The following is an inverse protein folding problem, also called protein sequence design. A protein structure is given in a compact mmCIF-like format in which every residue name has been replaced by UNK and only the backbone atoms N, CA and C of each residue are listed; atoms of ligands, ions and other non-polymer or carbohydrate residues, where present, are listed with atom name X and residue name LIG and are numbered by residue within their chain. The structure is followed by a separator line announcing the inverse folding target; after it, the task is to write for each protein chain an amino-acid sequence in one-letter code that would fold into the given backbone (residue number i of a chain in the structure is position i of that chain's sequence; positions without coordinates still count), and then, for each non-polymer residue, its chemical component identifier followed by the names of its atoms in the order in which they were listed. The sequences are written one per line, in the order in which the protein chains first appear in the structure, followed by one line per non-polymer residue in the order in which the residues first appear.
data_IF_013155434094
#
_entry.id   IF_013155434094
#
_cell.length_a   1.000
_cell.length_b   1.000
_cell.length_c   1.000
_cell.angle_alpha   90.00
_cell.angle_beta   90.00
_cell.angle_gamma   90.00
#
_symmetry.space_group_name_H-M   'P 1'
#
loop_
_entity.id
_entity.type
_entity.pdbx_description
1 polymer ?
#
# COMPACT_ATOMS: atom_id res chain seq x y z
N UNK A 1 -13.32 -13.90 35.12
CA UNK A 1 -11.98 -14.41 34.22
C UNK A 1 -12.55 -13.24 32.69
N UNK A 2 -11.75 -12.16 32.64
CA UNK A 2 -12.29 -11.51 31.41
C UNK A 2 -11.23 -12.19 29.89
N UNK A 3 -12.30 -12.63 29.09
CA UNK A 3 -12.11 -12.55 27.85
C UNK A 3 -10.68 -11.69 27.33
N UNK A 4 -9.87 -11.57 27.07
CA UNK A 4 -8.70 -10.71 26.51
C UNK A 4 -8.49 -11.73 24.85
N UNK A 5 -9.82 -11.85 24.14
CA UNK A 5 -9.37 -11.74 23.21
C UNK A 5 -8.80 -10.77 22.25
N UNK A 6 -7.54 -10.76 21.62
CA UNK A 6 -6.54 -9.95 20.83
C UNK A 6 -7.66 -9.13 20.48
N UNK A 7 -7.53 -8.18 20.36
CA UNK A 7 -8.18 -6.75 18.89
C UNK A 7 -8.51 -7.08 18.02
N UNK A 8 -9.83 -7.83 17.28
CA UNK A 8 -9.86 -7.97 15.49
C UNK A 8 -8.81 -6.64 14.94
N UNK A 9 -8.25 -7.17 13.74
CA UNK A 9 -7.76 -6.76 13.06
C UNK A 9 -8.06 -5.65 12.61
N UNK A 10 -9.16 -5.14 11.99
CA UNK A 10 -9.91 -4.20 12.12
C UNK A 10 -9.70 -2.85 12.60
N UNK A 11 -9.55 -2.53 14.16
CA UNK A 11 -9.10 -2.08 14.98
C UNK A 11 -8.06 -1.55 15.12
N UNK A 12 -7.17 -1.69 14.24
CA UNK A 12 -6.42 -1.01 13.72
C UNK A 12 -6.42 0.40 13.26
N UNK A 13 -7.38 0.48 12.40
CA UNK A 13 -8.20 1.68 11.39
C UNK A 13 -9.55 2.22 12.78
N UNK A 14 -9.03 2.79 13.85
CA UNK A 14 -9.89 2.96 14.96
C UNK A 14 -10.37 4.19 15.24
N UNK A 15 -11.50 4.95 15.74
CA UNK A 15 -11.49 6.38 16.12
C UNK A 15 -10.12 7.10 16.43
N UNK A 16 -9.40 6.35 17.43
CA UNK A 16 -7.92 7.41 18.11
C UNK A 16 -6.96 7.34 16.85
N UNK A 17 -6.81 6.37 15.73
CA UNK A 17 -5.84 5.92 14.63
C UNK A 17 -6.42 7.45 13.87
N UNK A 18 -8.00 7.18 13.21
CA UNK A 18 -8.51 8.28 12.90
C UNK A 18 -8.25 9.88 12.75
N UNK A 19 -8.64 10.13 14.10
CA UNK A 19 -7.81 11.24 15.21
C UNK A 19 -6.29 11.71 14.83
N UNK A 20 -5.85 11.05 14.60
CA UNK A 20 -4.11 11.01 14.94
C UNK A 20 -3.83 11.22 13.11
N UNK A 21 -4.22 10.91 12.35
CA UNK A 21 -4.15 10.98 11.27
C UNK A 21 -4.32 12.21 10.57
N UNK A 22 -6.05 12.64 11.11
CA UNK A 22 -6.57 13.89 11.37
C UNK A 22 -5.52 15.18 11.21
N UNK A 23 -5.19 14.85 12.49
CA UNK A 23 -4.28 15.93 13.49
C UNK A 23 -2.80 15.94 12.60
N UNK A 24 -2.17 14.85 12.32
CA UNK A 24 -0.99 14.84 11.27
C UNK A 24 -1.16 15.53 10.15
N UNK A 25 -2.28 15.18 9.15
CA UNK A 25 -2.65 15.84 8.41
C UNK A 25 -2.77 17.51 7.93
N UNK A 26 -3.39 17.77 9.56
CA UNK A 26 -3.35 18.95 9.64
C UNK A 26 -1.88 19.85 10.11
N UNK A 27 -1.05 19.08 10.51
CA UNK A 27 -0.14 19.55 10.74
C UNK A 27 0.88 19.91 9.34
N UNK A 28 0.71 18.82 8.83
CA UNK A 28 1.16 19.24 7.38
C UNK A 28 0.37 19.88 6.12
N UNK A 29 -1.13 20.43 6.27
CA UNK A 29 -1.79 21.05 5.54
C UNK A 29 -2.72 21.59 6.21
N UNK A 30 -2.14 22.76 6.92
CA UNK A 30 -3.17 23.91 7.98
C UNK A 30 -4.37 23.75 7.37
N UNK A 31 -4.82 24.01 6.05
CA UNK A 31 -5.75 24.30 5.48
C UNK A 31 -6.60 23.26 5.58
N UNK A 32 -6.42 22.07 5.78
CA UNK A 32 -7.24 20.29 5.86
C UNK A 32 -8.66 20.94 6.39
N UNK A 33 -9.21 20.26 5.89
CA UNK A 33 -10.80 19.78 6.42
C UNK A 33 -10.54 18.68 7.36
N UNK A 34 -10.40 18.57 8.44
CA UNK A 34 -10.28 17.62 9.94
C UNK A 34 -11.68 17.21 9.95
N UNK A 35 -12.38 18.51 10.15
CA UNK A 35 -13.72 17.50 10.61
C UNK A 35 -14.77 16.87 9.50
N UNK A 36 -14.53 17.35 8.17
CA UNK A 36 -14.77 16.88 6.95
C UNK A 36 -14.45 15.22 7.04
N UNK A 37 -12.88 15.41 6.76
CA UNK A 37 -12.33 14.04 6.89
C UNK A 37 -13.01 12.57 7.75
N UNK A 38 -12.95 13.41 9.07
CA UNK A 38 -13.13 12.58 10.59
C UNK A 38 -14.70 12.66 10.21
N UNK A 39 -15.61 12.92 10.05
CA UNK A 39 -17.25 12.66 9.10
C UNK A 39 -17.02 11.24 8.46
N UNK A 40 -16.68 11.63 7.22
CA UNK A 40 -16.34 10.74 6.33
C UNK A 40 -15.78 9.57 6.82
N UNK A 41 -14.78 9.14 7.61
CA UNK A 41 -13.61 8.01 7.73
C UNK A 41 -14.77 7.39 8.90
N UNK A 42 -15.61 7.92 9.48
CA UNK A 42 -16.29 7.43 10.77
C UNK A 42 -17.43 6.82 10.34
N UNK A 43 -18.33 6.97 9.24
CA UNK A 43 -19.42 6.63 8.44
C UNK A 43 -19.04 5.13 8.16
N UNK A 44 -20.18 4.44 9.25
CA UNK A 44 -20.26 3.08 8.94
C UNK A 44 -19.36 2.15 9.52
N UNK A 45 -18.18 2.88 10.25
CA UNK A 45 -16.73 1.83 10.36
C UNK A 45 -16.64 0.64 10.66
N UNK A 46 -18.18 0.57 11.70
CA UNK A 46 -17.90 -0.87 12.63
C UNK A 46 -18.22 -1.82 11.73
N UNK A 47 -18.58 -1.69 10.88
CA UNK A 47 -19.56 -2.98 9.90
C UNK A 47 -18.37 -3.50 8.45
N UNK A 48 -17.26 -2.29 8.85
CA UNK A 48 -16.20 -2.25 7.76
C UNK A 48 -15.16 -3.34 8.34
N UNK A 49 -14.46 -4.41 6.66
CA UNK A 49 -13.50 -5.10 7.21
C UNK A 49 -12.51 -3.89 7.34
N UNK A 50 -11.16 -4.44 7.73
CA UNK A 50 -10.23 -4.13 7.54
C UNK A 50 -9.02 -3.10 6.37
N UNK A 51 -9.30 -3.97 5.03
CA UNK A 51 -9.23 -3.68 4.10
C UNK A 51 -10.17 -2.27 3.39
N UNK A 52 -11.57 -2.47 4.22
CA UNK A 52 -12.54 -1.13 3.55
C UNK A 52 -12.56 -0.40 4.35
N UNK A 53 -11.69 -0.32 5.51
CA UNK A 53 -11.25 0.93 6.80
C UNK A 53 -10.24 1.64 6.07
N UNK A 54 -9.09 0.90 5.76
CA UNK A 54 -7.90 1.26 5.07
C UNK A 54 -8.47 2.29 3.52
N UNK A 55 -9.35 1.55 2.72
CA UNK A 55 -10.14 2.17 1.47
C UNK A 55 -10.83 3.38 1.99
N UNK A 56 -11.75 3.88 3.22
CA UNK A 56 -12.73 4.42 3.84
C UNK A 56 -11.41 5.77 3.96
N UNK A 57 -10.42 5.59 4.69
CA UNK A 57 -9.60 6.47 4.81
C UNK A 57 -8.86 7.62 3.68
N UNK A 58 -8.17 6.27 2.87
CA UNK A 58 -7.96 7.48 1.52
C UNK A 58 -9.29 8.44 0.76
N UNK A 59 -10.18 7.32 0.57
CA UNK A 59 -11.56 8.12 -0.22
C UNK A 59 -12.41 9.79 1.04
N UNK A 60 -11.47 9.36 2.30
CA UNK A 60 -11.98 10.24 3.28
C UNK A 60 -10.90 11.87 2.77
N UNK A 61 -9.59 11.15 2.47
CA UNK A 61 -8.53 12.29 2.20
C UNK A 61 -9.11 12.77 0.74
N UNK A 62 -9.04 11.49 -0.11
CA UNK A 62 -9.90 12.63 -1.23
C UNK A 62 -10.84 13.47 -1.31
N UNK A 63 -12.05 13.50 -0.51
CA UNK A 63 -13.01 14.39 -0.77
C UNK A 63 -12.82 14.96 -0.16
N UNK A 64 -11.83 15.65 0.81
CA UNK A 64 -11.56 16.83 1.86
C UNK A 64 -10.51 17.60 1.33
N UNK A 65 -9.42 17.12 0.24
CA UNK A 65 -8.86 17.74 0.00
C UNK A 65 -8.16 18.63 -1.58
N UNK A 66 -8.56 20.04 -1.31
CA UNK A 66 -9.57 19.98 -3.07
C UNK A 66 -8.07 20.56 -3.92
N UNK A 67 -7.09 19.74 -4.02
CA UNK A 67 -5.98 20.19 -4.73
C UNK A 67 -5.94 18.72 -6.11
N UNK A 68 -4.97 18.81 -6.73
CA UNK A 68 -5.04 17.78 -7.61
C UNK A 68 -4.52 16.59 -7.28
N UNK A 69 -3.72 15.67 -7.86
CA UNK A 69 -2.96 14.66 -7.43
C UNK A 69 -1.33 14.87 -7.29
N UNK A 70 -0.82 15.81 -8.14
CA UNK A 70 0.56 16.17 -7.75
C UNK A 70 0.58 16.75 -6.88
N UNK A 71 -0.16 17.61 -6.53
CA UNK A 71 -0.16 18.61 -4.81
C UNK A 71 -0.83 17.68 -4.01
N UNK A 72 -1.67 16.56 -4.19
CA UNK A 72 -1.85 15.88 -2.92
C UNK A 72 -0.60 14.44 -2.62
N UNK A 73 -0.11 14.37 -3.78
CA UNK A 73 0.90 13.60 -3.49
C UNK A 73 1.89 14.59 -2.66
N UNK A 74 2.16 15.43 -2.97
CA UNK A 74 3.55 16.16 -1.99
C UNK A 74 3.17 16.22 -0.30
N UNK A 75 1.72 16.54 -0.08
CA UNK A 75 1.41 16.22 1.02
C UNK A 75 1.36 14.51 1.74
N UNK A 76 1.05 13.87 0.91
CA UNK A 76 0.70 12.48 1.44
C UNK A 76 2.52 11.87 1.46
N UNK A 77 3.73 12.26 0.90
CA UNK A 77 4.59 12.50 0.67
C UNK A 77 4.99 12.63 2.38
N UNK A 78 4.69 13.77 2.91
CA UNK A 78 5.06 14.52 3.97
C UNK A 78 4.68 13.95 5.69
N UNK A 79 3.25 13.46 5.28
CA UNK A 79 2.61 12.67 5.78
C UNK A 79 3.26 11.63 6.02
N UNK A 80 3.81 10.59 5.78
CA UNK A 80 4.00 9.40 5.61
C UNK A 80 5.12 8.97 6.84
N UNK A 81 5.74 9.70 7.25
CA UNK A 81 7.03 9.47 7.96
C UNK A 81 6.43 9.86 9.52
N UNK A 82 5.24 10.34 9.46
CA UNK A 82 4.54 10.68 11.00
C UNK A 82 3.13 9.66 11.09
N UNK A 83 3.25 8.94 10.71
CA UNK A 83 1.97 7.88 10.86
C UNK A 83 2.44 6.36 11.72
N UNK A 84 3.58 6.54 12.13
CA UNK A 84 3.99 5.51 13.28
C UNK A 84 3.48 4.28 13.47
N UNK A 85 2.75 3.83 12.17
CA UNK A 85 2.58 2.14 12.02
C UNK A 85 2.36 2.25 10.41
N UNK A 86 3.08 0.93 10.16
CA UNK A 86 3.60 0.51 8.83
C UNK A 86 2.20 -0.25 8.26
N UNK A 87 1.57 -0.72 8.63
CA UNK A 87 0.05 -1.54 8.39
C UNK A 87 -1.35 -0.03 8.56
N UNK A 88 -0.61 1.04 9.53
CA UNK A 88 -1.85 2.31 8.53
C UNK A 88 -2.04 2.89 7.81
N UNK A 89 -0.16 3.22 7.57
CA UNK A 89 0.64 4.21 6.46
C UNK A 89 0.20 3.14 4.92
N UNK A 90 -0.62 1.82 4.84
CA UNK A 90 -1.52 1.37 3.90
C UNK A 90 -2.37 1.93 3.13
N UNK A 91 -2.90 2.81 3.51
CA UNK A 91 -3.81 4.06 3.05
C UNK A 91 -2.81 5.12 2.16
N UNK A 92 -1.66 4.91 1.92
CA UNK A 92 -1.14 6.27 1.30
C UNK A 92 -0.82 5.39 0.35
N UNK A 93 -0.18 4.17 -0.07
CA UNK A 93 -0.35 3.23 -1.57
C UNK A 93 -1.55 2.93 -1.90
N UNK A 94 -2.47 2.92 -1.72
CA UNK A 94 -4.05 2.41 -1.98
C UNK A 94 -4.82 3.91 -2.33
N UNK A 95 -4.55 5.45 -1.88
CA UNK A 95 -4.56 6.73 -2.69
C UNK A 95 -3.90 6.73 -3.92
N UNK A 96 -2.71 6.30 -4.40
CA UNK A 96 -2.07 6.29 -5.31
C UNK A 96 -3.14 5.07 -6.46
N UNK A 97 -3.29 4.22 -5.55
CA UNK A 97 -3.86 3.09 -7.44
C UNK A 97 -5.24 3.47 -7.08
N UNK A 98 -6.00 4.10 -6.46
CA UNK A 98 -6.99 4.75 -7.06
C UNK A 98 -6.94 6.35 -7.57
N UNK A 99 -6.38 6.80 -7.34
CA UNK A 99 -6.51 8.39 -8.38
C UNK A 99 -5.24 8.33 -9.04
N UNK A 100 -4.13 7.98 -9.66
CA UNK A 100 -2.97 7.78 -9.64
C UNK A 100 -2.66 7.08 -11.41
N UNK A 101 -3.84 6.44 -11.51
CA UNK A 101 -3.55 5.39 -12.43
C UNK A 101 -2.89 6.14 -14.00
N UNK A 102 -3.23 7.53 -14.10
CA UNK A 102 -3.03 8.38 -15.35
C UNK A 102 -1.55 8.91 -15.03
N UNK A 103 -1.04 9.16 -13.83
CA UNK A 103 0.73 9.78 -14.10
C UNK A 103 1.38 8.29 -13.44
N UNK A 104 1.67 7.33 -14.44
CA UNK A 104 2.58 6.23 -14.79
C UNK A 104 3.71 6.50 -13.16
N UNK A 105 4.33 7.42 -13.70
CA UNK A 105 5.61 8.07 -13.50
C UNK A 105 5.74 8.58 -12.04
N UNK A 106 4.63 9.37 -11.62
CA UNK A 106 4.83 9.93 -10.34
C UNK A 106 4.50 8.72 -9.37
N UNK A 107 3.28 8.02 -9.70
CA UNK A 107 2.49 6.85 -8.74
C UNK A 107 3.65 5.85 -8.53
N UNK A 108 4.40 5.30 -9.34
CA UNK A 108 5.82 4.56 -9.39
C UNK A 108 6.79 4.97 -8.54
N UNK A 109 6.90 6.27 -8.68
CA UNK A 109 7.90 6.91 -7.60
C UNK A 109 7.09 7.11 -6.07
N UNK A 110 6.32 7.17 -5.98
CA UNK A 110 5.24 7.38 -4.89
C UNK A 110 5.07 6.00 -4.38
N UNK A 111 5.02 4.53 -5.05
CA UNK A 111 4.84 3.41 -4.15
C UNK A 111 6.19 2.81 -4.00
N UNK A 112 7.13 3.17 -4.59
CA UNK A 112 8.68 2.74 -4.19
C UNK A 112 9.04 3.33 -2.67
N UNK A 113 8.79 5.24 -2.99
CA UNK A 113 8.96 5.38 -1.25
C UNK A 113 7.92 5.37 -0.22
N UNK A 114 6.65 4.88 -0.39
CA UNK A 114 5.41 4.72 0.75
C UNK A 114 5.44 3.21 0.36
N UNK A 115 6.36 2.41 0.19
CA UNK A 115 6.72 0.45 0.67
C UNK A 115 7.50 0.75 1.69
N UNK A 116 8.31 1.92 1.95
CA UNK A 116 9.36 1.87 3.05
C UNK A 116 9.16 2.28 4.28
N UNK A 117 7.41 2.84 4.76
CA UNK A 117 6.32 2.83 6.01
C UNK A 117 5.62 1.91 5.85
N UNK A 118 4.95 1.06 4.97
CA UNK A 118 4.55 0.19 5.01
C UNK A 118 4.31 -1.28 4.39
N UNK A 119 3.58 -1.19 3.41
CA UNK A 119 3.24 -2.20 1.87
C UNK A 119 3.44 -1.01 1.02
N UNK A 120 3.26 -1.67 -0.35
CA UNK A 120 2.69 -0.80 -1.90
C UNK A 120 2.54 -2.18 -2.51
N UNK A 121 2.28 -3.13 -2.25
CA UNK A 121 1.54 -4.90 -2.71
C UNK A 121 0.61 -4.73 -3.12
N UNK A 122 -0.08 -3.86 -2.06
CA UNK A 122 -1.70 -4.38 -2.54
C UNK A 122 -1.82 -3.26 -3.98
N UNK A 123 -1.26 -2.14 -4.44
CA UNK A 123 -1.40 -1.33 -4.58
C UNK A 123 -0.80 -1.17 -6.21
N UNK A 124 0.56 -1.67 -6.03
CA UNK A 124 1.51 -1.73 -7.32
C UNK A 124 0.41 -2.86 -8.39
N UNK A 125 -0.12 -4.07 -8.11
CA UNK A 125 -1.20 -4.98 -8.83
C UNK A 125 -2.17 -3.89 -9.72
N UNK A 126 -2.44 -3.01 -8.78
CA UNK A 126 -3.72 -2.37 -9.85
C UNK A 126 -2.66 -1.67 -10.94
N UNK A 127 -2.04 -1.14 -10.77
CA UNK A 127 -1.00 -1.07 -12.32
C UNK A 127 -0.59 -2.05 -13.18
N UNK A 128 -0.34 -3.52 -12.53
CA UNK A 128 -0.10 -4.50 -13.40
C UNK A 128 -1.35 -5.06 -14.28
N UNK A 129 -2.50 -4.83 -13.80
CA UNK A 129 -3.94 -4.88 -14.29
C UNK A 129 -4.31 -3.80 -15.36
N UNK A 130 -3.60 -2.72 -15.06
CA UNK A 130 -3.70 -1.56 -16.37
C UNK A 130 -2.44 -1.75 -17.56
N UNK A 131 -1.57 -1.77 -16.68
CA UNK A 131 -0.66 -1.50 -18.07
C UNK A 131 1.17 -2.78 -17.71
N UNK A 132 0.42 -3.67 -17.93
CA UNK A 132 1.45 -5.19 -17.04
C UNK A 132 2.90 -4.77 -17.57
N UNK A 133 3.46 -4.66 -19.18
CA UNK A 133 4.53 -4.66 -19.23
C UNK A 133 5.27 -3.72 -18.79
N UNK A 134 4.80 -2.65 -18.82
CA UNK A 134 5.49 -1.61 -18.13
C UNK A 134 5.03 -1.65 -16.74
N UNK A 135 4.64 -1.72 -15.97
CA UNK A 135 4.52 -1.97 -14.52
C UNK A 135 5.79 -3.32 -14.24
N UNK A 136 5.77 -4.21 -14.88
CA UNK A 136 6.63 -5.30 -14.69
C UNK A 136 7.90 -4.88 -15.07
N UNK A 137 8.50 -4.18 -16.06
CA UNK A 137 9.71 -3.39 -15.96
C UNK A 137 9.91 -2.54 -15.45
N UNK A 138 9.69 -2.16 -14.19
CA UNK A 138 9.91 -1.16 -13.57
C UNK A 138 9.74 -1.80 -11.92
N UNK A 139 9.18 -2.89 -11.81
CA UNK A 139 9.24 -4.41 -10.88
C UNK A 139 10.34 -4.67 -11.26
N UNK A 140 11.07 -4.76 -12.18
CA UNK A 140 12.32 -5.67 -12.47
C UNK A 140 13.61 -5.00 -12.01
N UNK A 141 13.40 -3.24 -12.07
CA UNK A 141 14.57 -2.79 -11.86
C UNK A 141 14.08 -2.52 -10.12
N UNK A 142 13.08 -2.71 -9.60
CA UNK A 142 13.53 -2.63 -8.48
C UNK A 142 13.77 -3.84 -7.67
N UNK A 143 13.67 -5.09 -8.04
CA UNK A 143 13.96 -6.33 -8.01
C UNK A 143 16.42 -5.96 -7.38
N UNK A 144 16.86 -5.40 -7.97
CA UNK A 144 17.75 -5.20 -7.86
C UNK A 144 17.99 -3.58 -7.20
N UNK A 145 17.12 -2.92 -6.46
CA UNK A 145 17.11 -2.11 -5.54
C UNK A 145 18.12 -2.15 -4.27
N UNK A 146 18.77 -1.09 -3.49
CA UNK A 146 19.45 -1.01 -2.91
C UNK A 146 18.49 -1.28 -0.69
N UNK A 147 17.42 -0.96 -1.42
CA UNK A 147 16.55 -1.43 -0.66
C UNK A 147 15.55 -2.25 -0.53
N UNK A 148 16.00 -3.06 0.56
CA UNK A 148 14.83 -4.26 1.03
C UNK A 148 13.25 -4.43 0.87
N UNK A 149 12.93 -3.61 1.20
CA UNK A 149 11.29 -2.94 1.15
C UNK A 149 11.04 -3.12 -0.31
N UNK A 150 11.79 -2.11 -1.08
CA UNK A 150 12.01 -2.21 -2.62
C UNK A 150 11.85 -3.31 -3.35
N UNK A 151 12.66 -3.94 -2.84
CA UNK A 151 12.95 -5.22 -3.52
C UNK A 151 12.07 -6.23 -3.55
N UNK A 152 11.51 -6.35 -1.73
CA UNK A 152 10.27 -7.25 -1.38
C UNK A 152 8.87 -6.65 -2.31
N UNK A 153 8.59 -5.64 -2.06
CA UNK A 153 7.81 -4.74 -3.29
C UNK A 153 7.33 -5.59 -4.52
N UNK A 154 8.53 -5.92 -5.22
CA UNK A 154 8.98 -6.37 -6.75
C UNK A 154 8.21 -7.80 -6.53
N UNK A 155 8.79 -8.48 -5.94
CA UNK A 155 8.30 -9.68 -5.81
C UNK A 155 6.79 -9.99 -4.87
N UNK A 156 6.76 -9.60 -3.62
CA UNK A 156 5.54 -9.79 -3.25
C UNK A 156 4.46 -9.14 -4.48
N UNK A 157 4.44 -7.91 -4.64
CA UNK A 157 3.66 -7.55 -5.79
C UNK A 157 3.25 -8.61 -6.69
N UNK A 158 4.25 -8.85 -7.61
CA UNK A 158 4.39 -9.85 -8.23
C UNK A 158 3.25 -11.31 -8.34
N UNK A 159 3.17 -11.78 -7.38
CA UNK A 159 3.17 -13.10 -6.64
C UNK A 159 1.41 -13.09 -7.43
N UNK A 160 1.23 -14.62 -8.17
CA UNK A 160 -0.01 -14.92 -8.50
C UNK A 160 -1.31 -14.42 -7.58
N UNK A 161 -0.97 -15.17 -6.49
CA UNK A 161 -1.75 -15.18 -5.50
C UNK A 161 -1.01 -13.90 -4.29
N UNK A 162 -2.35 -13.15 -3.50
CA UNK A 162 -1.55 -12.72 -2.55
C UNK A 162 -2.71 -12.52 -1.76
N UNK A 163 -2.54 -12.67 -0.12
CA UNK A 163 -3.83 -12.22 0.48
C UNK A 163 -4.33 -11.48 0.43
N UNK A 164 -5.50 -11.19 0.87
CA UNK A 164 -6.20 -9.97 0.42
C UNK A 164 -6.30 -9.20 -0.52
N UNK A 165 -6.00 -9.66 -1.47
CA UNK A 165 -5.82 -9.10 -2.58
C UNK A 165 -6.16 -9.94 -4.02
N UNK A 166 -6.87 -9.14 -5.27
CA UNK A 166 -6.94 -10.13 -6.12
C UNK A 166 -5.91 -10.72 -6.75
N UNK A 167 -6.52 -12.11 -7.95
CA UNK A 167 -5.61 -12.82 -8.45
C UNK A 167 -5.06 -11.89 -9.69
N UNK A 168 -3.88 -12.31 -9.76
CA UNK A 168 -2.69 -11.68 -11.10
C UNK A 168 -2.93 -12.63 -11.75
N UNK A 169 -4.38 -13.07 -13.19
CA UNK A 169 -4.28 -14.04 -14.34
C UNK A 169 -3.41 -14.47 -14.54
N UNK A 170 -2.80 -13.47 -15.67
CA UNK A 170 -1.82 -13.36 -15.89
C UNK A 170 -0.72 -14.15 -16.34
N UNK A 171 -0.15 -14.03 -14.48
CA UNK A 171 1.11 -14.33 -14.21
C UNK A 171 0.85 -15.53 -13.71
N UNK A 172 -0.49 -16.20 -12.50
CA UNK A 172 -0.99 -17.12 -12.90
C UNK A 172 -1.30 -18.34 -14.07
N UNK A 173 -1.35 -18.00 -15.52
CA UNK A 173 -1.36 -18.63 -16.28
C UNK A 173 -0.03 -18.97 -16.92
N UNK A 174 0.67 -17.66 -16.60
CA UNK A 174 2.05 -17.79 -17.16
C UNK A 174 3.22 -17.60 -15.92
N UNK A 175 3.75 -18.08 -14.98
CA UNK A 175 4.80 -17.42 -14.02
C UNK A 175 5.63 -17.42 -14.56
N UNK A 176 6.33 -17.78 -15.94
CA UNK A 176 7.85 -17.18 -16.40
C UNK A 176 7.76 -15.74 -16.41
N UNK A 177 6.73 -15.02 -16.85
CA UNK A 177 6.58 -13.51 -16.83
C UNK A 177 7.20 -12.93 -15.59
N UNK A 178 7.05 -13.19 -14.31
CA UNK A 178 8.09 -12.78 -13.02
C UNK A 178 9.28 -13.42 -13.12
N UNK A 179 9.68 -14.50 -13.82
CA UNK A 179 10.84 -15.22 -13.44
C UNK A 179 12.62 -14.30 -12.77
N UNK A 180 12.67 -13.71 -14.32
CA UNK A 180 13.66 -12.58 -13.82
C UNK A 180 13.94 -11.57 -12.30
N UNK A 181 12.35 -11.36 -12.49
CA UNK A 181 12.73 -10.76 -10.84
C UNK A 181 13.04 -11.30 -9.64
N UNK A 182 12.41 -13.32 -9.98
CA UNK A 182 12.41 -14.57 -8.86
C UNK A 182 14.02 -14.90 -8.91
N UNK A 183 14.72 -14.51 -10.26
CA UNK A 183 16.14 -15.02 -10.26
C UNK A 183 17.34 -13.99 -9.37
N UNK A 184 16.57 -12.41 -9.79
CA UNK A 184 17.39 -11.57 -9.30
C UNK A 184 17.27 -11.48 -7.48
N UNK A 185 16.61 -12.34 -7.10
CA UNK A 185 16.70 -12.51 -5.48
C UNK A 185 16.54 -13.96 -4.96
N UNK A 186 17.02 -14.79 -6.11
CA UNK A 186 17.37 -16.23 -5.28
C UNK A 186 18.72 -15.97 -4.16
N UNK A 187 19.42 -15.20 -3.84
CA UNK A 187 20.27 -15.09 -2.97
C UNK A 187 20.18 -13.49 -2.35
N UNK A 188 19.24 -12.90 -2.07
CA UNK A 188 18.50 -11.86 -1.45
C UNK A 188 19.64 -11.90 -0.31
N UNK A 189 19.78 -10.74 0.00
CA UNK A 189 20.83 -10.47 1.66
C UNK A 189 19.98 -10.04 2.86
N UNK A 190 18.43 -10.36 2.25
CA UNK A 190 17.40 -10.01 3.84
C UNK A 190 17.18 -11.58 3.93
N UNK A 191 17.09 -11.80 5.13
CA UNK A 191 16.59 -13.04 5.38
C UNK A 191 15.01 -13.36 5.51
N UNK A 192 13.77 -12.02 5.74
CA UNK A 192 12.78 -11.79 5.26
C UNK A 192 12.60 -12.85 4.09
N UNK A 193 13.83 -12.22 2.86
CA UNK A 193 13.00 -12.62 1.52
C UNK A 193 13.28 -14.01 1.50
N UNK A 194 14.83 -14.24 1.93
CA UNK A 194 15.01 -15.77 1.94
C UNK A 194 14.41 -16.97 2.25
N UNK A 195 13.70 -16.57 3.45
CA UNK A 195 12.62 -17.35 3.99
C UNK A 195 11.11 -17.62 3.09
N UNK A 196 10.76 -16.69 2.50
CA UNK A 196 9.42 -16.32 1.92
C UNK A 196 9.58 -17.12 0.49
N UNK A 197 10.87 -17.27 -0.24
CA UNK A 197 11.23 -17.50 -1.47
C UNK A 197 11.68 -19.30 -1.02
N UNK A 198 11.76 -20.00 -0.10
CA UNK A 198 12.32 -21.16 0.36
C UNK A 198 10.99 -21.63 0.87
N UNK A 199 9.90 -21.18 1.20
CA UNK A 199 8.78 -21.77 1.45
C UNK A 199 8.16 -22.85 0.51
N UNK A 200 7.50 -23.53 0.72
CA UNK A 200 7.24 -24.30 -0.24
C UNK A 200 5.63 -24.19 -0.76
N UNK A 201 5.48 -23.67 -1.96
CA UNK A 201 3.73 -23.30 -2.40
C UNK A 201 3.24 -24.69 -1.54
N UNK A 202 2.34 -24.73 -0.23
CA UNK A 202 1.53 -25.40 -0.15
C UNK A 202 -0.02 -25.55 -1.11
N UNK A 203 0.08 -26.61 -1.68
CA UNK A 203 -0.63 -26.86 -2.82
C UNK A 203 -2.52 -27.40 -2.28
#
# INVERSE_FOLDING_TARGET
MTDQSAPALKEIFNLERLQHIATEMTAVYPAFDANGFLKHAKAGLADLSVMQRMARVSDSLHAVIPLDYPQTLKLLYALAPRLNSGFVSLFLPHYVASHGRDDFERSMAALKYFTTFGSSEFAIRHFLLHDFQRTLAVMQEWSLDDNDHVRRLASEGSRPRLPWSFRLADVQANPALCASILDSLKADRSEEHTSELQSPVRS
#
